data_IF_740140185558
#
_entry.id   IF_740140185558
#
_cell.length_a   1.000
_cell.length_b   1.000
_cell.length_c   1.000
_cell.angle_alpha   90.00
_cell.angle_beta   90.00
_cell.angle_gamma   90.00
#
_symmetry.space_group_name_H-M   'P 1'
#
loop_
_entity.id
_entity.type
_entity.pdbx_description
1 polymer ?
#
# COMPACT_ATOMS: atom_id res chain seq x y z
N UNK A 1 24.65 47.05 23.80
CA UNK A 1 23.89 46.22 23.44
C UNK A 1 25.48 45.26 22.90
N UNK A 2 26.54 44.55 23.45
CA UNK A 2 27.29 44.28 23.50
C UNK A 2 27.53 43.08 21.87
N UNK A 3 28.47 43.95 20.44
CA UNK A 3 28.18 43.00 19.64
C UNK A 3 28.81 41.45 19.84
N UNK A 4 29.59 41.05 20.70
CA UNK A 4 30.18 40.24 21.17
C UNK A 4 29.74 39.00 21.46
N UNK A 5 28.87 38.85 22.21
CA UNK A 5 27.43 37.94 22.32
C UNK A 5 26.98 37.35 21.72
N UNK A 6 26.29 38.24 20.88
CA UNK A 6 25.70 37.91 19.14
C UNK A 6 27.04 36.91 18.48
N UNK A 7 27.97 37.68 18.45
CA UNK A 7 29.04 36.65 17.73
C UNK A 7 29.43 35.25 17.71
N UNK A 8 29.45 35.46 19.56
CA UNK A 8 29.66 33.80 20.02
C UNK A 8 28.54 33.05 20.01
N UNK A 9 27.39 33.39 20.24
CA UNK A 9 26.36 32.70 20.20
C UNK A 9 25.73 32.18 18.54
N UNK A 10 26.31 33.07 17.77
CA UNK A 10 26.45 32.72 16.28
C UNK A 10 27.29 31.38 15.91
N UNK A 11 28.51 31.62 16.14
CA UNK A 11 29.59 30.75 16.08
C UNK A 11 29.40 29.46 17.20
N UNK A 12 28.53 29.48 18.14
CA UNK A 12 28.82 28.54 19.12
C UNK A 12 27.35 27.64 18.10
N UNK A 13 26.29 28.14 17.66
CA UNK A 13 24.73 27.61 16.84
C UNK A 13 25.52 26.95 15.14
N UNK A 14 26.62 27.69 14.34
CA UNK A 14 26.92 27.25 13.33
C UNK A 14 28.18 25.99 13.74
N UNK A 15 29.15 26.08 14.73
CA UNK A 15 29.60 24.55 15.26
C UNK A 15 28.94 24.00 15.32
N UNK A 16 27.82 23.45 16.22
CA UNK A 16 26.54 22.58 16.80
C UNK A 16 25.74 22.12 15.66
N UNK A 17 25.31 23.16 14.49
CA UNK A 17 24.99 22.80 13.56
C UNK A 17 25.85 21.77 12.22
N UNK A 18 26.92 21.93 11.94
CA UNK A 18 27.64 21.37 11.22
C UNK A 18 28.20 19.75 12.34
N UNK A 19 28.41 19.98 13.82
CA UNK A 19 28.14 18.67 14.34
C UNK A 19 27.11 17.73 14.10
N UNK A 20 26.46 18.59 14.27
CA UNK A 20 24.85 17.67 13.61
C UNK A 20 24.43 17.14 12.41
N UNK A 21 25.62 17.56 11.52
CA UNK A 21 25.50 17.29 9.82
C UNK A 21 26.17 16.32 9.53
N UNK A 22 27.28 16.45 11.09
CA UNK A 22 28.17 15.09 10.42
C UNK A 22 27.68 13.77 11.50
N UNK A 23 26.92 14.29 12.35
CA UNK A 23 26.34 13.08 12.90
C UNK A 23 25.22 12.40 11.88
N UNK A 24 24.79 12.93 11.29
CA UNK A 24 23.62 12.99 10.87
C UNK A 24 24.42 12.41 9.06
N UNK A 25 25.87 12.36 8.57
CA UNK A 25 25.85 12.29 7.41
C UNK A 25 26.88 10.53 8.30
N UNK A 26 27.18 10.12 9.33
CA UNK A 26 27.39 8.85 10.02
C UNK A 26 26.52 8.22 10.05
N UNK A 27 25.01 8.77 10.23
CA UNK A 27 24.03 8.19 10.44
C UNK A 27 23.63 7.53 9.39
N UNK A 28 23.56 8.37 8.25
CA UNK A 28 23.01 8.09 6.83
C UNK A 28 24.35 6.83 6.40
N UNK A 29 25.48 6.87 6.62
CA UNK A 29 26.07 5.90 6.36
C UNK A 29 26.01 4.43 7.07
N UNK A 30 25.32 4.31 8.57
CA UNK A 30 25.26 3.01 8.95
C UNK A 30 24.04 2.48 9.04
N UNK A 31 23.15 3.65 8.09
CA UNK A 31 21.72 3.40 8.13
C UNK A 31 20.92 3.10 6.83
N UNK A 32 22.00 3.62 5.74
CA UNK A 32 21.62 3.88 4.59
C UNK A 32 21.36 2.33 4.04
N UNK A 33 20.00 1.97 3.08
CA UNK A 33 20.17 0.66 2.57
C UNK A 33 20.70 0.62 0.98
N UNK A 34 21.21 1.48 0.55
CA UNK A 34 22.39 1.33 -0.72
C UNK A 34 23.88 2.18 -0.26
N UNK A 35 24.87 1.48 -0.68
CA UNK A 35 25.76 2.18 -0.90
C UNK A 35 25.97 3.70 -1.46
N UNK A 36 24.80 3.99 -2.72
CA UNK A 36 24.83 5.17 -3.70
C UNK A 36 24.06 6.14 -2.94
N UNK A 37 22.69 5.86 -2.21
CA UNK A 37 22.32 6.73 -0.86
C UNK A 37 23.46 7.07 0.25
N UNK A 38 24.07 6.54 0.36
CA UNK A 38 25.05 6.91 2.11
C UNK A 38 25.78 7.58 1.49
N UNK A 39 26.53 7.62 0.34
CA UNK A 39 27.41 8.45 -0.40
C UNK A 39 26.67 9.33 -0.95
N UNK A 40 25.57 9.45 -1.35
CA UNK A 40 24.50 10.62 -1.96
C UNK A 40 24.58 11.57 -0.57
N UNK A 41 24.18 11.05 0.67
CA UNK A 41 23.62 11.83 2.03
C UNK A 41 24.67 12.37 2.80
N UNK A 42 25.62 11.27 3.00
CA UNK A 42 27.08 11.87 3.38
C UNK A 42 27.85 13.07 2.75
N UNK A 43 28.22 13.32 1.49
CA UNK A 43 29.03 13.82 0.69
C UNK A 43 27.64 15.28 0.68
N UNK A 44 26.24 14.94 0.97
CA UNK A 44 25.39 16.45 0.66
C UNK A 44 25.56 16.91 2.18
N UNK A 45 25.71 16.17 2.91
CA UNK A 45 25.09 16.70 4.53
C UNK A 45 26.76 17.28 4.69
N UNK A 46 27.89 16.90 4.43
CA UNK A 46 29.06 17.27 4.42
C UNK A 46 29.67 18.82 3.87
N UNK A 47 28.53 18.94 2.57
CA UNK A 47 29.59 19.95 1.45
C UNK A 47 28.22 21.34 1.90
N UNK A 48 27.17 20.72 1.94
CA UNK A 48 25.42 21.45 1.74
C UNK A 48 24.83 21.44 2.70
N UNK A 49 24.97 21.42 4.16
CA UNK A 49 24.96 21.06 5.40
C UNK A 49 23.55 21.97 5.52
N UNK A 50 23.50 23.43 5.25
CA UNK A 50 22.58 24.16 5.78
C UNK A 50 21.04 23.82 5.03
N UNK A 51 21.19 23.13 3.43
CA UNK A 51 20.33 22.80 3.21
C UNK A 51 19.95 21.00 3.26
N UNK A 52 20.97 20.14 3.15
CA UNK A 52 21.28 18.90 3.23
C UNK A 52 20.60 18.29 4.85
N UNK A 53 20.77 19.01 5.77
CA UNK A 53 20.23 18.43 7.31
C UNK A 53 18.95 18.73 7.67
N UNK A 54 18.53 19.82 6.70
CA UNK A 54 16.72 19.85 7.18
C UNK A 54 16.16 18.54 6.00
N UNK A 55 16.91 18.60 5.23
CA UNK A 55 15.94 17.41 4.02
C UNK A 55 16.63 16.14 4.37
N UNK A 56 17.33 15.80 5.35
CA UNK A 56 18.19 14.44 5.47
C UNK A 56 17.42 13.90 6.84
N UNK A 57 16.66 15.52 7.66
CA UNK A 57 16.23 15.18 9.24
C UNK A 57 14.15 14.14 8.17
N UNK A 58 13.98 15.05 7.45
CA UNK A 58 12.71 14.62 6.48
C UNK A 58 12.88 13.54 6.24
N UNK A 59 13.76 13.32 5.01
CA UNK A 59 13.71 12.30 3.85
C UNK A 59 14.23 10.96 3.98
N UNK A 60 15.63 11.27 5.00
CA UNK A 60 16.73 10.38 4.88
C UNK A 60 16.51 9.57 5.91
N UNK A 61 15.58 9.34 7.19
CA UNK A 61 15.13 8.25 7.62
C UNK A 61 13.89 7.28 7.06
N UNK A 62 14.60 6.43 7.14
CA UNK A 62 14.38 5.04 6.24
C UNK A 62 13.50 3.85 7.71
N UNK A 63 13.22 4.04 8.56
CA UNK A 63 13.07 3.30 9.31
C UNK A 63 11.72 3.81 10.06
N UNK A 64 10.40 3.55 10.44
CA UNK A 64 8.95 3.65 11.32
C UNK A 64 9.39 3.23 12.57
N UNK A 65 10.16 4.23 13.17
CA UNK A 65 10.59 3.60 15.19
C UNK A 65 8.93 3.46 15.88
N UNK A 66 9.15 1.76 16.68
CA UNK A 66 8.07 1.66 17.51
C UNK A 66 6.64 1.27 17.01
N UNK A 67 6.14 1.07 15.69
CA UNK A 67 5.20 0.36 15.09
C UNK A 67 5.51 -1.59 15.39
N UNK A 68 6.42 -1.48 15.32
CA UNK A 68 6.83 -3.24 15.05
C UNK A 68 6.71 -3.52 16.42
N UNK A 69 6.74 -2.79 17.47
CA UNK A 69 6.21 -3.78 18.73
C UNK A 69 5.01 -3.17 19.10
N UNK A 70 3.93 -2.64 18.51
CA UNK A 70 2.74 -2.89 18.03
C UNK A 70 2.61 -3.88 17.45
N UNK A 71 3.02 -4.35 16.02
CA UNK A 71 2.17 -5.57 15.13
C UNK A 71 2.72 -6.95 16.37
N UNK A 72 3.92 -6.51 17.04
CA UNK A 72 4.12 -8.00 17.72
C UNK A 72 3.38 -8.02 19.12
N UNK A 73 3.12 -7.20 19.63
CA UNK A 73 1.90 -6.98 20.42
C UNK A 73 1.02 -7.69 19.68
N UNK A 74 -0.08 -7.51 18.68
CA UNK A 74 -0.88 -7.61 17.90
C UNK A 74 -0.91 -9.32 17.64
N UNK A 75 0.25 -9.45 17.07
CA UNK A 75 0.44 -11.14 16.43
C UNK A 75 0.30 -11.84 17.57
N UNK A 76 0.96 -11.42 19.13
CA UNK A 76 0.78 -12.37 20.08
C UNK A 76 -0.24 -12.64 20.65
N UNK A 77 -1.01 -11.46 20.43
CA UNK A 77 -2.05 -11.70 20.97
C UNK A 77 -3.28 -11.82 20.00
N UNK A 78 -3.35 -11.80 18.80
CA UNK A 78 -3.99 -12.79 18.10
C UNK A 78 -3.69 -14.55 17.98
N UNK A 79 -2.25 -14.56 18.30
CA UNK A 79 -1.68 -16.34 18.43
C UNK A 79 -2.19 -16.83 19.37
N UNK A 80 -2.12 -16.18 20.62
CA UNK A 80 -2.96 -16.73 22.17
C UNK A 80 -4.75 -16.38 21.85
N UNK A 81 -5.16 -15.69 20.54
CA UNK A 81 -5.99 -15.73 20.86
C UNK A 81 -7.17 -16.50 20.43
N UNK A 82 -6.18 -17.38 18.78
CA UNK A 82 -6.49 -18.58 17.79
C UNK A 82 -6.38 -19.53 18.69
N UNK A 83 -5.18 -19.61 19.61
CA UNK A 83 -4.92 -20.84 20.45
C UNK A 83 -5.99 -21.31 21.89
N UNK A 84 -6.48 -20.08 22.36
CA UNK A 84 -7.71 -19.97 23.52
C UNK A 84 -8.90 -20.75 22.88
N UNK A 85 -9.39 -20.25 21.78
CA UNK A 85 -10.19 -20.27 21.01
C UNK A 85 -10.66 -21.75 20.17
N UNK A 86 -9.61 -22.79 20.88
CA UNK A 86 -9.34 -23.77 20.03
C UNK A 86 -10.21 -23.50 18.46
N UNK A 87 -9.89 -23.01 17.91
CA UNK A 87 -11.29 -22.18 16.80
C UNK A 87 -11.03 -23.06 15.57
N UNK A 88 -12.20 -23.16 15.14
CA UNK A 88 -11.90 -23.68 13.66
C UNK A 88 -11.50 -23.51 12.90
N UNK A 89 -10.85 -22.11 13.12
CA UNK A 89 -9.86 -21.29 11.95
C UNK A 89 -8.35 -22.27 11.81
N UNK A 90 -7.96 -23.20 12.81
CA UNK A 90 -6.72 -23.46 12.70
C UNK A 90 -6.76 -24.55 12.00
N UNK A 91 -7.91 -25.58 11.42
CA UNK A 91 -8.27 -26.37 10.68
C UNK A 91 -8.16 -25.38 9.23
N UNK A 92 -8.60 -24.30 9.05
CA UNK A 92 -8.08 -24.33 7.66
C UNK A 92 -6.81 -22.95 7.37
N UNK A 93 -5.97 -23.25 8.32
CA UNK A 93 -4.80 -22.19 8.14
C UNK A 93 -3.62 -23.80 7.37
N UNK A 94 -3.44 -22.65 5.95
CA UNK A 94 -2.66 -23.67 5.01
C UNK A 94 -1.38 -23.99 5.80
N UNK A 95 -1.12 -25.09 5.95
CA UNK A 95 0.55 -25.64 6.84
C UNK A 95 1.69 -25.08 5.85
N UNK A 96 2.31 -24.47 6.68
CA UNK A 96 3.46 -23.80 6.34
C UNK A 96 4.93 -25.01 6.29
N UNK A 97 5.68 -25.25 5.25
CA UNK A 97 6.90 -25.90 5.12
C UNK A 97 7.35 -26.28 3.56
N UNK A 98 8.36 -27.61 3.37
CA UNK A 98 8.44 -27.45 2.15
C UNK A 98 7.83 -28.04 1.01
N UNK A 99 6.78 -28.47 1.45
CA UNK A 99 5.85 -28.57 0.16
C UNK A 99 5.17 -27.54 -0.41
N UNK A 100 5.27 -26.87 0.21
CA UNK A 100 4.89 -24.76 0.03
C UNK A 100 5.28 -24.15 0.08
N UNK A 101 7.04 -24.09 -1.05
CA UNK A 101 7.87 -22.97 -0.47
C UNK A 101 7.73 -21.40 -0.30
N UNK A 102 6.59 -21.22 -1.14
CA UNK A 102 6.31 -20.27 -1.76
C UNK A 102 5.14 -19.48 -0.94
N UNK A 103 4.36 -20.36 -0.09
CA UNK A 103 3.44 -19.79 0.98
C UNK A 103 4.14 -19.59 2.24
N UNK A 104 5.44 -20.88 2.21
CA UNK A 104 6.10 -20.47 3.77
C UNK A 104 6.51 -19.08 3.25
N UNK A 105 7.50 -18.74 2.14
CA UNK A 105 8.33 -17.28 2.40
C UNK A 105 7.26 -16.03 2.71
N UNK A 106 6.15 -16.28 2.05
CA UNK A 106 4.99 -15.27 2.05
C UNK A 106 4.11 -15.26 3.78
N UNK A 107 3.61 -16.05 3.89
CA UNK A 107 4.10 -16.15 5.75
C UNK A 107 4.82 -15.70 6.23
N UNK A 108 6.20 -15.93 6.26
CA UNK A 108 7.76 -15.41 7.10
C UNK A 108 7.33 -13.72 6.48
N UNK A 109 7.00 -13.47 5.62
CA UNK A 109 6.79 -11.99 5.60
C UNK A 109 5.70 -11.27 5.86
N UNK A 110 3.61 -11.70 6.13
CA UNK A 110 3.36 -11.22 6.22
C UNK A 110 3.05 -11.35 7.60
N UNK A 111 3.43 -12.31 8.32
CA UNK A 111 3.63 -12.87 9.76
C UNK A 111 1.89 -12.83 10.02
N UNK A 112 1.26 -13.79 8.98
CA UNK A 112 -0.34 -13.86 8.96
C UNK A 112 -0.02 -15.24 8.26
N UNK A 113 -1.07 -15.75 8.77
CA UNK A 113 -1.64 -17.28 7.23
C UNK A 113 -2.15 -17.29 6.56
N UNK A 114 -2.14 -18.06 5.58
CA UNK A 114 -3.10 -18.03 4.26
C UNK A 114 -3.93 -19.06 5.41
N UNK A 115 -5.24 -19.00 4.67
CA UNK A 115 -6.60 -19.62 4.91
C UNK A 115 -7.29 -20.32 4.13
N UNK A 116 -8.11 -21.39 4.24
CA UNK A 116 -8.56 -21.98 3.27
C UNK A 116 -10.37 -22.13 3.87
N UNK A 117 -11.04 -21.98 3.23
CA UNK A 117 -12.60 -22.08 3.35
C UNK A 117 -13.05 -20.24 2.91
N UNK A 118 -12.73 -19.56 2.30
CA UNK A 118 -12.64 -18.35 1.79
C UNK A 118 -13.67 -18.08 0.96
N UNK A 119 -15.03 -17.21 0.81
CA UNK A 119 -16.12 -16.34 -0.13
C UNK A 119 -15.12 -15.34 -0.75
N UNK A 120 -14.75 -15.45 -2.07
CA UNK A 120 -13.76 -13.93 -2.20
C UNK A 120 -15.19 -13.16 -4.15
N UNK A 121 -15.32 -11.80 -3.99
CA UNK A 121 -16.24 -11.47 -4.44
C UNK A 121 -14.95 -10.37 -5.42
N UNK A 122 -14.83 -9.93 -6.94
CA UNK A 122 -14.19 -9.43 -7.69
C UNK A 122 -15.05 -7.91 -7.66
N UNK A 123 -14.96 -7.06 -7.15
CA UNK A 123 -15.45 -5.65 -7.38
C UNK A 123 -14.70 -4.67 -8.31
N UNK A 124 -15.57 -4.36 -9.49
CA UNK A 124 -14.76 -3.64 -10.78
C UNK A 124 -15.78 -2.05 -10.54
N UNK A 125 -14.25 -1.17 -10.14
CA UNK A 125 -14.34 0.19 -10.05
C UNK A 125 -15.62 1.01 -9.20
N UNK A 126 -15.63 2.10 -8.83
CA UNK A 126 -16.19 2.38 -7.68
C UNK A 126 -17.86 2.41 -7.17
N UNK A 127 -18.30 2.45 -8.61
CA UNK A 127 -20.13 1.97 -7.91
C UNK A 127 -19.87 0.71 -7.32
N UNK A 128 -19.68 -0.73 -8.33
CA UNK A 128 -19.99 -1.90 -7.78
C UNK A 128 -18.96 -1.73 -6.29
N UNK A 129 -18.18 -1.39 -6.11
CA UNK A 129 -17.41 -1.30 -4.75
C UNK A 129 -18.08 -0.46 -3.34
N UNK A 130 -18.50 0.92 -3.82
CA UNK A 130 -18.97 1.44 -2.88
C UNK A 130 -20.87 1.03 -2.78
N UNK A 131 -20.80 0.18 -3.55
CA UNK A 131 -22.48 -0.02 -3.32
C UNK A 131 -22.39 -1.54 -2.48
N UNK A 132 -21.34 -2.14 -2.33
CA UNK A 132 -21.40 -3.16 -1.92
C UNK A 132 -20.96 -2.99 -0.32
N UNK A 133 -19.95 -1.63 -0.23
CA UNK A 133 -19.47 -1.55 1.16
C UNK A 133 -20.14 -0.54 1.94
N UNK A 134 -21.54 -0.09 1.08
CA UNK A 134 -22.39 0.36 1.61
C UNK A 134 -23.66 -0.51 2.34
N UNK A 135 -23.87 -2.03 1.53
CA UNK A 135 -24.85 -2.98 2.19
C UNK A 135 -24.09 -3.62 3.46
N UNK A 136 -22.48 -3.94 3.15
CA UNK A 136 -21.95 -3.97 4.54
C UNK A 136 -22.40 -3.14 5.91
N UNK A 137 -21.85 -1.95 5.79
CA UNK A 137 -22.03 -1.04 6.43
C UNK A 137 -23.85 -0.90 7.55
N UNK A 138 -24.61 -0.76 6.40
CA UNK A 138 -25.99 -1.40 6.91
C UNK A 138 -26.09 -2.08 7.30
N UNK A 139 -25.99 -3.62 7.49
CA UNK A 139 -25.87 -4.59 7.94
C UNK A 139 -24.98 -5.12 9.33
N UNK A 140 -24.54 -4.05 9.51
CA UNK A 140 -23.55 -3.97 10.80
C UNK A 140 -24.14 -4.48 11.82
N UNK A 141 -23.95 -5.25 12.75
CA UNK A 141 -24.43 -5.45 14.36
C UNK A 141 -23.55 -5.08 15.65
N UNK A 142 -22.15 -5.53 15.37
CA UNK A 142 -22.10 -5.93 16.30
C UNK A 142 -20.23 -4.43 16.30
N UNK A 143 -19.53 -4.23 15.21
CA UNK A 143 -18.62 -2.78 14.89
C UNK A 143 -18.91 -3.46 13.75
N UNK A 144 -17.90 -2.19 13.60
CA UNK A 144 -17.23 -1.34 11.99
C UNK A 144 -15.78 -0.51 12.27
N UNK A 145 -14.98 -1.94 11.52
CA UNK A 145 -13.78 -1.09 11.22
C UNK A 145 -14.00 -0.55 9.91
N UNK A 146 -13.30 1.09 9.67
CA UNK A 146 -13.15 1.65 8.15
C UNK A 146 -11.85 2.49 8.18
N UNK A 147 -11.16 2.34 7.25
CA UNK A 147 -9.92 2.57 7.10
C UNK A 147 -9.65 3.23 5.57
N UNK A 148 -8.98 4.44 5.55
CA UNK A 148 -8.96 4.58 4.10
C UNK A 148 -7.43 6.14 4.03
N UNK A 149 -6.73 5.61 3.07
CA UNK A 149 -6.03 6.60 3.08
C UNK A 149 -6.47 8.73 2.71
N UNK A 150 -7.26 8.38 1.58
CA UNK A 150 -7.77 9.73 1.24
C UNK A 150 -9.39 9.34 1.69
N UNK A 151 -10.01 10.26 2.27
CA UNK A 151 -11.23 10.74 2.83
C UNK A 151 -12.16 11.88 2.22
N UNK A 152 -12.63 12.45 1.46
CA UNK A 152 -13.18 13.80 1.58
C UNK A 152 -14.40 14.24 2.11
N UNK A 153 -14.89 15.22 2.41
CA UNK A 153 -16.46 15.61 2.95
C UNK A 153 -16.99 16.20 1.17
N UNK A 154 -17.41 15.21 0.96
CA UNK A 154 -17.67 15.15 -0.43
C UNK A 154 -19.35 14.06 -0.70
N UNK A 155 -20.10 14.33 -1.59
CA UNK A 155 -21.20 13.33 -1.25
C UNK A 155 -21.12 11.98 -1.13
N UNK A 156 -20.14 11.27 -2.15
CA UNK A 156 -20.20 9.91 -1.41
C UNK A 156 -19.01 9.73 0.08
N UNK A 157 -18.63 10.50 1.28
CA UNK A 157 -18.36 10.92 1.95
C UNK A 157 -19.01 11.00 2.70
N UNK A 158 -19.90 11.93 2.46
CA UNK A 158 -21.06 12.27 3.58
C UNK A 158 -22.32 11.59 4.09
N UNK A 159 -22.34 10.45 2.64
CA UNK A 159 -23.43 9.47 2.31
C UNK A 159 -22.57 8.17 2.95
N UNK A 160 -21.33 7.63 3.19
CA UNK A 160 -20.52 6.66 3.75
C UNK A 160 -20.58 7.22 5.79
N UNK A 161 -20.60 8.63 5.34
CA UNK A 161 -20.59 8.88 7.05
C UNK A 161 -21.36 9.15 7.74
N UNK A 162 -23.07 9.13 7.01
CA UNK A 162 -24.36 9.51 7.74
C UNK A 162 -24.71 7.84 8.09
N UNK A 163 -23.88 6.56 7.17
CA UNK A 163 -24.48 5.52 7.82
C UNK A 163 -23.61 4.88 9.23
N UNK A 164 -22.65 5.57 9.09
CA UNK A 164 -20.98 5.21 10.03
C UNK A 164 -21.79 5.97 11.45
N UNK A 165 -22.12 7.09 11.18
CA UNK A 165 -22.87 7.61 12.64
C UNK A 165 -24.33 7.39 13.36
N UNK A 166 -24.85 6.74 11.83
CA UNK A 166 -26.19 6.46 12.23
C UNK A 166 -26.09 4.75 12.93
N UNK A 167 -24.92 3.94 12.31
CA UNK A 167 -24.37 2.53 13.24
C UNK A 167 -24.25 3.16 15.05
N UNK A 168 -23.38 4.17 15.04
CA UNK A 168 -22.65 4.12 16.22
C UNK A 168 -23.80 4.82 17.16
N UNK A 169 -24.56 5.88 16.47
CA UNK A 169 -25.83 5.89 17.12
C UNK A 169 -26.68 4.81 17.75
N UNK A 170 -27.32 3.51 17.22
CA UNK A 170 -27.21 2.73 17.09
C UNK A 170 -27.08 1.52 18.44
N UNK A 171 -25.41 2.12 18.88
CA UNK A 171 -24.65 0.93 19.86
C UNK A 171 -23.97 0.39 18.95
N UNK A 172 -23.48 0.23 17.37
CA UNK A 172 -22.54 -0.61 16.71
C UNK A 172 -20.93 0.49 16.97
N UNK A 173 -20.02 -0.30 17.91
CA UNK A 173 -18.69 -0.13 17.65
C UNK A 173 -17.80 0.20 16.35
N UNK A 174 -17.81 1.86 16.04
CA UNK A 174 -17.45 2.12 14.88
C UNK A 174 -16.03 3.16 15.18
N UNK A 175 -15.25 2.49 14.33
CA UNK A 175 -13.93 3.10 14.61
C UNK A 175 -13.08 3.32 13.07
N UNK A 176 -12.44 4.67 13.05
CA UNK A 176 -12.28 4.95 11.59
C UNK A 176 -11.17 5.87 11.47
N UNK A 177 -10.22 5.13 10.84
CA UNK A 177 -8.62 5.48 10.61
C UNK A 177 -8.76 6.43 9.38
N UNK A 178 -7.50 7.27 9.15
CA UNK A 178 -7.31 7.84 7.84
C UNK A 178 -5.91 8.66 8.22
N UNK A 179 -5.07 8.72 7.11
CA UNK A 179 -4.12 9.33 6.63
C UNK A 179 -4.27 10.59 6.86
N UNK A 180 -3.59 11.65 8.11
CA UNK A 180 -3.53 12.58 8.09
C UNK A 180 -3.07 13.94 7.43
N UNK A 181 -2.29 13.73 6.47
CA UNK A 181 -1.60 13.96 5.69
C UNK A 181 -2.30 13.88 4.02
N UNK A 182 -2.70 12.79 3.89
CA UNK A 182 -3.76 12.50 2.18
C UNK A 182 -5.20 12.85 2.75
N UNK A 183 -5.21 12.66 3.92
CA UNK A 183 -6.93 13.59 4.27
C UNK A 183 -6.88 15.11 5.60
N UNK A 184 -5.94 15.71 4.60
CA UNK A 184 -5.74 17.07 5.65
C UNK A 184 -7.11 17.85 5.65
N UNK A 185 -7.77 17.30 4.42
CA UNK A 185 -9.12 18.32 3.90
C UNK A 185 -10.27 18.00 5.31
N UNK A 186 -10.13 17.12 4.87
CA UNK A 186 -11.17 15.96 5.97
C UNK A 186 -11.05 16.14 7.13
N UNK A 187 -10.10 16.15 7.90
CA UNK A 187 -10.03 16.40 9.30
C UNK A 187 -10.33 17.61 9.91
N UNK A 188 -10.12 18.71 8.80
CA UNK A 188 -11.12 19.68 9.29
C UNK A 188 -12.04 20.40 8.95
N UNK A 189 -13.12 19.21 8.39
CA UNK A 189 -13.76 19.13 7.66
C UNK A 189 -15.11 19.03 8.55
N UNK A 190 -16.46 19.56 8.11
CA UNK A 190 -17.50 19.36 9.12
C UNK A 190 -18.31 17.86 9.46
N UNK A 191 -17.95 17.08 8.72
CA UNK A 191 -17.89 15.55 8.47
C UNK A 191 -17.18 15.09 9.13
N UNK A 192 -16.27 15.36 9.82
CA UNK A 192 -15.24 14.49 10.57
C UNK A 192 -15.59 14.97 11.96
N UNK A 193 -16.13 16.24 12.26
CA UNK A 193 -16.58 16.71 13.37
C UNK A 193 -17.74 16.09 13.30
N UNK A 194 -18.57 15.62 13.00
CA UNK A 194 -20.17 15.22 12.69
C UNK A 194 -19.62 14.15 13.26
N UNK A 195 -18.87 12.61 12.82
CA UNK A 195 -18.67 11.34 12.99
C UNK A 195 -18.04 11.31 14.47
N UNK A 196 -17.17 12.61 15.39
CA UNK A 196 -17.13 12.72 16.11
C UNK A 196 -18.26 12.74 16.99
N UNK A 197 -19.05 13.80 16.93
CA UNK A 197 -20.21 14.12 17.84
C UNK A 197 -21.46 12.59 18.00
N UNK A 198 -21.34 12.26 16.67
CA UNK A 198 -22.01 10.68 16.74
C UNK A 198 -21.95 9.92 17.55
N UNK A 199 -20.35 9.72 18.22
CA UNK A 199 -20.03 8.60 18.84
C UNK A 199 -18.99 7.51 17.98
N UNK A 200 -18.45 8.16 16.63
CA UNK A 200 -17.82 7.05 16.07
C UNK A 200 -16.55 7.49 16.57
N UNK A 201 -15.51 6.39 16.65
CA UNK A 201 -14.02 6.68 16.93
C UNK A 201 -13.41 6.72 16.42
N UNK A 202 -13.12 8.18 15.82
CA UNK A 202 -12.10 8.51 14.44
C UNK A 202 -10.75 8.80 15.02
N UNK A 203 -9.51 8.20 14.26
CA UNK A 203 -8.48 8.59 14.44
C UNK A 203 -7.59 9.00 13.59
N UNK A 204 -6.85 9.92 12.84
CA UNK A 204 -5.39 9.90 12.13
C UNK A 204 -4.47 8.88 12.32
N UNK A 205 -4.01 8.37 11.84
CA UNK A 205 -3.20 6.99 11.71
C UNK A 205 -1.57 7.80 12.35
N UNK A 206 -1.09 9.04 11.86
CA UNK A 206 -0.51 10.39 12.73
C UNK A 206 1.15 9.42 12.90
N UNK A 207 1.76 9.46 11.74
CA UNK A 207 2.64 8.69 11.29
C UNK A 207 4.09 9.79 12.23
N UNK A 208 3.81 11.29 12.21
CA UNK A 208 4.66 11.92 13.02
C UNK A 208 4.35 11.82 14.31
N UNK A 209 3.66 11.19 15.24
CA UNK A 209 3.64 10.56 16.27
C UNK A 209 4.67 10.42 17.05
N UNK A 210 5.19 11.45 18.27
CA UNK A 210 6.27 11.16 19.56
C UNK A 210 7.64 12.01 18.92
N UNK A 211 8.45 12.39 19.77
CA UNK A 211 9.89 13.03 19.72
C UNK A 211 10.69 12.64 18.50
N UNK A 212 10.53 11.08 18.55
CA UNK A 212 11.28 10.58 17.29
C UNK A 212 11.03 10.52 15.94
N UNK A 213 9.30 10.47 15.66
CA UNK A 213 8.75 10.84 14.24
C UNK A 213 8.40 11.79 13.60
N UNK A 214 8.67 13.21 14.25
CA UNK A 214 8.20 14.28 13.79
C UNK A 214 8.32 14.66 12.72
N UNK A 215 9.64 14.31 12.15
CA UNK A 215 9.84 14.62 10.45
C UNK A 215 9.35 13.83 9.75
N UNK A 216 8.90 12.40 10.13
CA UNK A 216 8.86 11.19 9.39
C UNK A 216 7.76 12.05 8.00
N UNK A 217 7.54 12.92 7.60
CA UNK A 217 6.29 13.18 6.65
C UNK A 217 6.72 12.41 4.87
N UNK A 218 7.79 11.38 5.10
CA UNK A 218 7.30 10.55 3.93
C UNK A 218 6.90 9.12 4.08
N UNK A 219 6.50 8.62 4.87
CA UNK A 219 5.75 7.46 5.50
C UNK A 219 3.82 7.81 5.48
N UNK A 220 3.17 6.50 4.92
CA UNK A 220 1.84 6.88 4.82
C UNK A 220 0.90 6.03 4.78
N UNK A 221 -0.12 6.33 5.86
CA UNK A 221 -0.96 4.82 5.45
C UNK A 221 -1.78 4.47 4.51
N UNK A 222 -1.40 3.94 3.50
CA UNK A 222 -2.10 3.59 2.16
C UNK A 222 -3.08 2.77 2.05
N UNK A 223 -3.30 1.63 2.92
CA UNK A 223 -4.46 1.16 3.57
C UNK A 223 -5.85 0.99 3.47
N UNK A 224 -6.75 0.79 2.84
CA UNK A 224 -8.12 0.54 2.60
C UNK A 224 -8.43 -0.95 2.82
N UNK A 225 -9.24 -0.61 4.03
CA UNK A 225 -10.05 -1.64 4.77
C UNK A 225 -11.29 -1.18 5.37
N UNK A 226 -12.41 -2.25 4.77
CA UNK A 226 -13.21 -2.23 5.71
C UNK A 226 -13.53 -3.51 6.40
N UNK A 227 -13.74 -3.61 7.74
CA UNK A 227 -14.15 -5.29 8.16
C UNK A 227 -15.80 -4.68 9.22
N UNK A 228 -16.47 -5.57 8.95
CA UNK A 228 -18.32 -5.68 9.42
C UNK A 228 -18.17 -6.62 10.05
N UNK A 229 -18.36 -6.77 11.16
CA UNK A 229 -18.34 -7.53 12.70
C UNK A 229 -17.56 -8.85 12.40
N UNK A 230 -16.41 -9.02 11.92
CA UNK A 230 -15.55 -9.98 11.93
C UNK A 230 -15.80 -11.18 10.72
N UNK A 231 -17.18 -10.90 9.60
CA UNK A 231 -17.40 -11.53 9.05
C UNK A 231 -17.41 -11.22 7.67
N UNK A 232 -17.01 -10.30 6.76
CA UNK A 232 -17.03 -9.81 6.11
C UNK A 232 -16.11 -8.45 5.95
N UNK A 233 -15.12 -8.22 4.94
CA UNK A 233 -14.19 -7.20 4.23
C UNK A 233 -13.82 -7.07 3.37
N UNK A 234 -13.60 -5.90 3.16
CA UNK A 234 -13.16 -5.14 1.68
C UNK A 234 -11.78 -5.07 1.86
N UNK A 235 -11.32 -4.58 0.72
CA UNK A 235 -9.24 -4.22 0.77
C UNK A 235 -9.27 -4.10 -1.62
N UNK A 236 -8.86 -2.96 -1.40
CA UNK A 236 -8.42 -2.88 -2.52
C UNK A 236 -7.95 -1.36 -2.80
N UNK A 237 -8.34 -0.53 -3.85
CA UNK A 237 -7.31 0.78 -4.93
C UNK A 237 -8.24 1.49 -4.55
N UNK A 238 -9.73 1.68 -4.38
CA UNK A 238 -10.47 3.23 -4.08
C UNK A 238 -10.19 3.63 -3.34
N UNK A 239 -9.73 5.31 -3.01
CA UNK A 239 -10.34 6.08 -1.64
C UNK A 239 -11.84 6.43 -1.34
N UNK A 240 -12.26 7.13 -0.85
CA UNK A 240 -13.69 7.83 -0.14
C UNK A 240 -13.93 9.18 -0.98
N UNK A 241 -13.77 9.43 -2.03
CA UNK A 241 -14.58 10.85 -2.91
C UNK A 241 -15.34 10.74 -4.22
N UNK A 242 -15.70 11.65 -4.71
CA UNK A 242 -16.36 11.58 -5.93
C UNK A 242 -15.64 11.23 -7.12
N UNK A 243 -14.62 11.77 -6.95
CA UNK A 243 -13.59 11.12 -8.08
C UNK A 243 -13.71 9.54 -8.41
N UNK A 244 -13.57 8.92 -7.46
CA UNK A 244 -12.90 7.43 -7.13
C UNK A 244 -14.86 6.93 -8.40
N UNK A 245 -16.22 7.71 -7.96
CA UNK A 245 -17.24 6.69 -8.77
C UNK A 245 -17.33 7.82 -10.04
N UNK A 246 -16.02 8.30 -10.57
CA UNK A 246 -15.81 8.69 -11.68
C UNK A 246 -16.93 9.94 -12.49
N UNK A 247 -17.02 10.38 -10.74
CA UNK A 247 -17.65 11.72 -11.07
C UNK A 247 -16.96 12.83 -11.09
N UNK A 248 -15.38 13.42 -10.91
CA UNK A 248 -14.80 14.11 -11.66
C UNK A 248 -14.69 14.60 -12.96
N UNK A 249 -15.12 15.47 -13.68
CA UNK A 249 -15.44 15.47 -14.85
C UNK A 249 -13.42 15.79 -15.70
N UNK A 250 -13.05 16.27 -14.75
CA UNK A 250 -11.58 16.65 -15.78
C UNK A 250 -10.65 15.43 -15.45
N UNK A 251 -10.97 14.18 -14.65
CA UNK A 251 -10.38 12.57 -14.42
C UNK A 251 -11.00 11.85 -15.13
N UNK A 252 -12.25 12.25 -15.20
CA UNK A 252 -13.34 11.20 -15.78
C UNK A 252 -13.74 9.52 -15.47
N UNK A 253 -13.53 8.64 -15.96
CA UNK A 253 -13.83 7.21 -15.92
C UNK A 253 -11.99 6.65 -14.77
N UNK A 254 -12.50 6.72 -13.53
CA UNK A 254 -11.87 6.05 -12.83
C UNK A 254 -11.98 4.50 -12.83
N UNK A 255 -11.01 3.85 -13.67
CA UNK A 255 -10.87 2.35 -13.52
C UNK A 255 -9.91 1.84 -12.26
N UNK A 256 -10.63 1.19 -11.15
CA UNK A 256 -9.67 0.36 -10.15
C UNK A 256 -10.57 -0.69 -9.58
N UNK A 257 -9.85 -1.56 -8.92
CA UNK A 257 -10.21 -2.81 -8.34
C UNK A 257 -10.53 -2.74 -6.88
N UNK A 258 -11.32 -3.66 -6.30
CA UNK A 258 -11.73 -4.10 -4.55
C UNK A 258 -12.36 -4.99 -4.85
N UNK A 259 -11.77 -5.88 -3.53
CA UNK A 259 -12.50 -6.91 -3.41
C UNK A 259 -13.06 -7.05 -2.00
N UNK A 260 -14.13 -8.23 -2.15
CA UNK A 260 -15.03 -8.13 -0.58
C UNK A 260 -14.44 -10.02 -0.77
N UNK A 261 -14.38 -10.03 0.80
CA UNK A 261 -14.44 -11.49 1.05
C UNK A 261 -14.52 -11.92 2.02
N UNK A 262 -15.61 -13.08 2.75
CA UNK A 262 -15.89 -13.80 3.72
C UNK A 262 -14.96 -15.04 4.11
N UNK A 263 -14.96 -15.58 5.34
CA UNK A 263 -14.37 -16.63 6.38
C UNK A 263 -13.09 -16.41 6.92
N UNK A 264 -12.66 -17.81 7.18
CA UNK A 264 -10.92 -16.96 8.04
C UNK A 264 -10.30 -15.82 7.64
N UNK A 265 -10.07 -15.80 6.75
CA UNK A 265 -9.08 -14.51 5.97
C UNK A 265 -9.14 -13.53 6.63
N UNK A 266 -10.55 -12.81 7.08
CA UNK A 266 -10.97 -11.89 7.65
C UNK A 266 -10.07 -11.35 9.09
N UNK A 267 -9.46 -12.44 9.96
CA UNK A 267 -8.57 -11.84 10.86
C UNK A 267 -7.77 -10.89 10.74
N UNK A 268 -7.20 -11.54 9.16
CA UNK A 268 -6.28 -10.64 8.89
C UNK A 268 -6.57 -9.32 8.46
N UNK A 269 -7.09 -8.96 8.32
CA UNK A 269 -7.45 -7.48 7.65
C UNK A 269 -7.59 -7.02 8.92
N UNK A 270 -8.54 -7.93 9.78
CA UNK A 270 -8.72 -7.40 11.18
C UNK A 270 -7.53 -6.72 12.24
N UNK A 271 -6.40 -7.65 12.29
CA UNK A 271 -5.45 -7.57 12.60
C UNK A 271 -4.24 -6.26 12.21
N UNK A 272 -4.55 -5.70 10.41
CA UNK A 272 -4.33 -5.14 10.20
C UNK A 272 -4.32 -3.84 10.41
N UNK A 273 -5.80 -3.91 10.55
CA UNK A 273 -7.10 -2.83 11.32
C UNK A 273 -6.16 -2.26 12.46
N UNK A 274 -6.25 -3.45 13.55
CA UNK A 274 -6.03 -3.29 15.04
C UNK A 274 -4.70 -2.82 15.05
N UNK A 275 -3.86 -3.19 14.63
CA UNK A 275 -2.65 -2.91 14.67
C UNK A 275 -1.97 -1.48 14.36
N UNK A 276 -3.07 -0.55 13.35
CA UNK A 276 -3.04 0.58 12.88
C UNK A 276 -3.74 1.75 13.91
N UNK A 277 -4.49 0.73 14.23
CA UNK A 277 -5.60 1.56 15.78
C UNK A 277 -4.29 1.66 16.98
N UNK A 278 -3.85 0.58 17.31
CA UNK A 278 -3.17 0.68 18.44
C UNK A 278 -1.98 1.69 17.99
N UNK A 279 -1.55 1.74 17.00
CA UNK A 279 -0.86 2.73 16.54
C UNK A 279 -1.37 4.25 17.05
N UNK A 280 -2.38 4.36 15.91
CA UNK A 280 -3.04 5.76 16.56
C UNK A 280 -3.17 6.20 17.24
N UNK A 281 -3.89 5.43 18.45
CA UNK A 281 -4.67 5.93 19.52
C UNK A 281 -3.89 5.67 20.57
N UNK A 282 -2.69 4.32 20.67
CA UNK A 282 -2.15 4.02 22.20
C UNK A 282 -3.16 2.84 22.53
N UNK A 283 -4.17 2.22 22.33
CA UNK A 283 -5.07 1.78 23.38
C UNK A 283 -5.69 0.74 21.90
N UNK A 284 -5.97 -0.46 22.31
CA UNK A 284 -6.59 -1.53 21.65
C UNK A 284 -7.77 -1.55 21.13
N UNK A 285 -8.62 -2.12 20.38
CA UNK A 285 -9.90 -2.18 19.91
C UNK A 285 -10.51 -2.96 21.23
N UNK A 286 -11.85 -2.23 21.72
CA UNK A 286 -12.93 -2.95 22.53
C UNK A 286 -14.11 -3.41 21.71
N UNK A 287 -13.73 -4.56 20.72
CA UNK A 287 -14.72 -5.51 20.14
C UNK A 287 -14.68 -6.97 20.31
N UNK A 288 -15.65 -7.27 19.99
CA UNK A 288 -15.56 -9.21 20.40
C UNK A 288 -14.88 -9.73 19.31
N UNK A 289 -14.24 -10.41 20.02
CA UNK A 289 -12.82 -11.40 18.33
C UNK A 289 -13.59 -12.30 18.54
N UNK A 290 -14.58 -12.90 17.73
CA UNK A 290 -15.55 -13.87 17.23
C UNK A 290 -14.34 -14.76 16.04
N UNK A 291 -13.87 -15.78 16.26
CA UNK A 291 -13.08 -16.57 15.29
C UNK A 291 -13.91 -17.82 14.66
N UNK A 292 -15.32 -17.93 15.17
CA UNK A 292 -16.21 -18.27 14.12
C UNK A 292 -16.79 -17.89 12.99
N UNK A 293 -15.58 -17.44 11.98
CA UNK A 293 -16.18 -17.18 10.38
C UNK A 293 -16.80 -18.86 9.82
N UNK A 294 -17.88 -18.98 9.37
CA UNK A 294 -18.97 -19.48 8.62
C UNK A 294 -17.75 -19.66 7.35
N UNK A 295 -16.69 -21.41 7.26
CA UNK A 295 -15.98 -21.23 6.01
C UNK A 295 -16.86 -21.81 4.97
N UNK A 296 -17.46 -21.47 4.29
CA UNK A 296 -18.25 -21.93 3.18
C UNK A 296 -17.87 -21.62 1.48
N UNK A 297 -16.27 -21.21 1.68
CA UNK A 297 -15.81 -20.84 0.38
C UNK A 297 -14.89 -21.56 0.12
N UNK A 298 -14.13 -21.97 -1.45
CA UNK A 298 -13.16 -22.68 -1.66
C UNK A 298 -11.66 -21.94 -1.32
N UNK A 299 -12.22 -20.57 -1.73
CA UNK A 299 -10.34 -19.82 -2.15
C UNK A 299 -9.61 -20.03 -0.73
N UNK A 300 -8.40 -20.23 -0.88
CA UNK A 300 -7.22 -20.11 0.40
C UNK A 300 -6.90 -18.58 -0.32
N UNK A 301 -6.44 -18.12 0.94
CA UNK A 301 -6.51 -16.33 0.33
C UNK A 301 -5.36 -16.00 1.80
N UNK A 302 -4.33 -15.39 1.46
CA UNK A 302 -2.80 -14.58 2.76
C UNK A 302 -3.71 -13.09 1.95
N UNK A 303 -3.94 -12.46 3.21
CA UNK A 303 -4.14 -11.19 3.55
C UNK A 303 -2.63 -10.89 4.09
N UNK A 304 -1.59 -9.98 2.89
CA UNK A 304 -0.66 -9.65 2.97
C UNK A 304 -0.14 -8.31 3.40
N UNK A 305 -0.57 -7.91 4.24
CA UNK A 305 -0.15 -6.37 4.99
C UNK A 305 1.80 -6.30 5.18
N UNK A 306 1.49 -4.92 4.44
CA UNK A 306 3.60 -4.34 4.21
C UNK A 306 3.60 -3.41 4.82
N UNK A 307 4.37 -3.20 5.80
CA UNK A 307 5.10 -1.95 6.27
C UNK A 307 6.34 -1.50 6.69
N UNK A 308 6.60 -0.23 6.45
CA UNK A 308 8.19 0.63 6.56
C UNK A 308 8.52 0.26 7.71
N UNK A 309 8.25 -0.15 8.68
CA UNK A 309 8.73 -0.82 10.07
C UNK A 309 9.40 -2.15 10.05
N UNK A 310 9.17 -2.86 9.47
CA UNK A 310 9.12 -4.24 9.14
C UNK A 310 11.22 -4.18 8.17
N UNK A 311 11.61 -5.09 8.93
CA UNK A 311 13.07 -5.54 8.71
C UNK A 311 13.35 -6.18 7.15
N UNK A 312 12.29 -6.23 6.72
CA UNK A 312 12.60 -6.34 5.04
C UNK A 312 11.80 -6.00 4.52
N UNK A 313 11.71 -5.63 3.19
CA UNK A 313 10.49 -4.93 1.78
C UNK A 313 9.97 -5.64 1.70
N UNK A 314 9.02 -6.35 2.27
CA UNK A 314 8.12 -7.41 2.76
C UNK A 314 6.99 -7.03 1.25
N UNK A 315 6.35 -5.90 0.62
CA UNK A 315 5.69 -5.69 -0.51
C UNK A 315 6.55 -6.20 -1.80
N UNK A 316 7.79 -5.68 -1.73
CA UNK A 316 8.54 -5.35 -2.82
C UNK A 316 9.37 -7.21 -2.82
N UNK A 317 9.66 -7.93 -1.69
CA UNK A 317 9.74 -9.10 -1.92
C UNK A 317 8.58 -10.25 -2.00
N UNK A 318 7.16 -9.42 -1.97
CA UNK A 318 5.53 -10.69 -2.20
C UNK A 318 6.03 -10.48 -3.87
N UNK A 319 5.76 -9.38 -4.28
CA UNK A 319 5.95 -8.88 -5.82
C UNK A 319 6.91 -10.12 -6.57
N UNK A 320 8.66 -9.74 -6.16
CA UNK A 320 9.25 -10.61 -6.17
C UNK A 320 9.25 -12.32 -6.10
N UNK A 321 8.90 -12.72 -4.93
CA UNK A 321 8.18 -14.38 -4.91
C UNK A 321 7.53 -14.58 -5.85
N UNK A 322 6.28 -14.12 -6.06
CA UNK A 322 5.27 -14.40 -7.38
C UNK A 322 5.64 -14.29 -8.64
N UNK A 323 6.80 -13.11 -9.06
CA UNK A 323 7.17 -12.97 -10.37
C UNK A 323 8.41 -14.50 -10.50
N UNK A 324 8.93 -14.94 -9.51
CA UNK A 324 10.10 -15.92 -9.73
C UNK A 324 9.40 -17.19 -9.80
N UNK A 325 8.22 -17.49 -8.93
CA UNK A 325 7.24 -18.65 -9.14
C UNK A 325 6.28 -18.92 -9.86
N UNK A 326 5.88 -18.01 -10.65
CA UNK A 326 5.00 -17.83 -12.26
C UNK A 326 6.27 -19.03 -13.27
N UNK A 327 4.61 -19.67 -13.86
CA UNK A 327 5.70 -20.57 -14.78
C UNK A 327 5.12 -20.18 -16.26
N UNK A 328 4.03 -20.03 -16.59
CA UNK A 328 3.17 -19.74 -17.57
C UNK A 328 3.04 -18.11 -17.82
N UNK A 329 2.59 -17.27 -16.86
CA UNK A 329 2.20 -15.86 -16.81
C UNK A 329 2.46 -15.29 -15.63
N UNK A 330 2.74 -13.58 -15.91
CA UNK A 330 2.27 -13.15 -14.82
C UNK A 330 2.35 -11.25 -15.58
N UNK A 331 0.88 -11.18 -15.33
CA UNK A 331 0.44 -9.79 -15.37
C UNK A 331 0.13 -8.97 -14.62
N UNK A 332 0.30 -7.56 -14.59
CA UNK A 332 0.45 -6.73 -13.61
C UNK A 332 -0.03 -5.20 -13.85
N UNK A 333 -1.22 -5.39 -13.30
CA UNK A 333 -1.94 -3.61 -13.51
C UNK A 333 -1.51 -2.66 -12.65
N UNK A 334 -0.67 -1.89 -12.63
CA UNK A 334 -0.63 -0.34 -11.86
C UNK A 334 -0.55 1.06 -11.95
N UNK A 335 -0.66 1.95 -11.44
CA UNK A 335 -0.72 3.45 -12.08
C UNK A 335 0.66 3.67 -11.77
N UNK A 336 1.46 3.24 -10.78
CA UNK A 336 2.76 3.61 -11.16
C UNK A 336 3.46 2.28 -11.12
N UNK A 337 4.57 2.24 -12.09
CA UNK A 337 5.51 1.60 -13.24
C UNK A 337 7.22 2.13 -12.70
N UNK A 338 7.74 1.88 -11.19
CA UNK A 338 9.06 2.57 -10.76
C UNK A 338 9.11 1.52 -9.81
N UNK A 339 9.89 0.00 -10.52
CA UNK A 339 10.49 -0.80 -9.76
C UNK A 339 11.75 -0.54 -9.23
N UNK A 340 12.17 -1.29 -8.39
CA UNK A 340 13.45 -1.58 -8.34
C UNK A 340 14.66 -2.64 -9.01
N UNK A 341 15.50 -2.67 -9.18
CA UNK A 341 16.55 -3.49 -9.91
C UNK A 341 16.62 -4.75 -9.50
N UNK A 342 15.86 -5.18 -8.94
CA UNK A 342 15.76 -6.99 -8.15
C UNK A 342 14.68 -7.51 -8.94
N UNK A 343 13.79 -6.74 -8.97
CA UNK A 343 12.08 -6.40 -9.87
C UNK A 343 12.69 -7.06 -11.32
N UNK A 344 12.96 -5.80 -11.74
CA UNK A 344 13.47 -5.55 -12.83
C UNK A 344 13.73 -6.85 -13.67
N UNK A 345 15.33 -7.51 -12.78
CA UNK A 345 15.72 -8.90 -13.22
C UNK A 345 14.78 -9.69 -12.99
N UNK A 346 13.43 -9.95 -11.99
CA UNK A 346 13.08 -10.67 -12.18
C UNK A 346 11.97 -10.83 -13.45
N UNK A 347 11.56 -9.69 -13.00
CA UNK A 347 10.61 -9.76 -14.50
C UNK A 347 11.53 -10.21 -15.77
N UNK A 348 12.92 -9.87 -16.37
CA UNK A 348 13.61 -10.13 -17.71
C UNK A 348 14.07 -11.48 -17.29
N UNK A 349 13.95 -12.25 -16.17
CA UNK A 349 14.27 -13.39 -16.09
C UNK A 349 12.72 -14.35 -16.43
N UNK A 350 11.92 -13.72 -15.97
CA UNK A 350 10.25 -14.88 -16.21
C UNK A 350 9.94 -14.47 -17.80
N UNK A 351 10.26 -13.40 -18.41
CA UNK A 351 10.36 -13.31 -20.04
C UNK A 351 11.49 -14.25 -20.54
N UNK A 352 12.33 -14.47 -20.78
CA UNK A 352 13.38 -15.10 -20.77
C UNK A 352 13.52 -16.48 -20.62
N UNK A 353 12.70 -17.38 -19.41
CA UNK A 353 11.91 -18.64 -19.38
C UNK A 353 10.54 -18.63 -20.13
N UNK A 354 10.08 -17.46 -20.93
CA UNK A 354 9.12 -18.05 -21.41
C UNK A 354 8.38 -17.29 -21.56
N UNK A 355 7.51 -16.72 -19.96
CA UNK A 355 6.41 -16.51 -19.30
C UNK A 355 5.77 -15.45 -20.07
N UNK A 356 4.57 -15.46 -20.24
CA UNK A 356 3.96 -14.59 -20.99
C UNK A 356 3.56 -13.13 -19.13
N UNK A 357 4.65 -11.91 -19.55
CA UNK A 357 4.75 -11.36 -18.65
C UNK A 357 4.18 -9.72 -19.27
N UNK A 358 3.57 -9.22 -19.04
CA UNK A 358 2.10 -7.89 -18.99
C UNK A 358 2.59 -7.39 -18.20
N UNK A 359 2.47 -5.83 -18.37
CA UNK A 359 2.62 -4.93 -17.51
C UNK A 359 1.41 -3.48 -17.79
N UNK A 360 0.45 -3.56 -17.58
CA UNK A 360 -0.71 -2.43 -17.47
C UNK A 360 -0.34 -1.14 -17.10
N UNK A 361 0.16 -0.03 -17.51
CA UNK A 361 0.15 1.33 -16.77
C UNK A 361 -0.66 2.43 -17.63
N UNK A 362 -1.08 3.32 -16.55
CA UNK A 362 -1.79 4.60 -17.28
C UNK A 362 -1.50 4.90 -18.62
N UNK A 363 -1.63 5.80 -19.62
CA UNK A 363 -1.35 6.54 -20.80
C UNK A 363 -0.88 7.81 -20.51
N UNK A 364 -1.66 8.71 -19.37
CA UNK A 364 -1.44 9.58 -18.84
C UNK A 364 -1.25 9.33 -17.02
N UNK A 365 0.05 9.55 -17.03
CA UNK A 365 0.51 9.63 -16.05
C UNK A 365 0.43 10.65 -14.68
N UNK A 366 0.62 10.62 -13.87
CA UNK A 366 0.43 11.62 -12.40
C UNK A 366 1.77 12.36 -12.50
N UNK A 367 2.68 13.00 -13.66
CA UNK A 367 3.46 13.98 -12.99
C UNK A 367 4.65 13.51 -14.80
N UNK A 368 5.35 14.60 -14.82
CA UNK A 368 7.08 14.54 -16.18
C UNK A 368 7.45 13.68 -15.03
N UNK A 369 7.95 13.56 -13.75
CA UNK A 369 9.21 12.73 -13.76
C UNK A 369 8.93 11.88 -13.39
N UNK A 370 7.57 11.13 -12.93
CA UNK A 370 7.01 9.47 -13.10
C UNK A 370 6.82 9.12 -14.53
N UNK A 371 6.69 9.97 -15.47
CA UNK A 371 6.20 9.84 -16.93
C UNK A 371 7.34 9.10 -17.09
N UNK A 372 8.70 9.96 -17.05
CA UNK A 372 9.90 9.65 -17.93
C UNK A 372 10.46 8.75 -17.03
N UNK A 373 10.33 8.01 -15.49
CA UNK A 373 10.99 7.34 -15.00
C UNK A 373 10.28 6.02 -15.54
N UNK A 374 8.74 5.38 -15.96
CA UNK A 374 8.07 4.57 -16.63
C UNK A 374 8.66 3.96 -17.72
N UNK A 375 9.02 5.33 -19.12
CA UNK A 375 9.54 5.61 -19.77
C UNK A 375 10.87 4.29 -20.00
N UNK A 376 11.68 4.89 -19.08
CA UNK A 376 13.12 4.38 -18.83
C UNK A 376 12.70 2.69 -18.59
N UNK A 377 12.16 2.33 -17.23
CA UNK A 377 12.19 0.82 -17.02
C UNK A 377 11.37 0.02 -18.58
N UNK A 378 10.34 0.60 -19.12
CA UNK A 378 9.55 0.36 -20.40
C UNK A 378 10.51 -0.25 -21.25
N UNK A 379 11.45 0.75 -21.66
CA UNK A 379 12.83 0.43 -22.87
C UNK A 379 13.45 -0.94 -22.35
N UNK A 380 13.87 -0.93 -20.81
CA UNK A 380 14.30 -2.32 -20.53
C UNK A 380 13.79 -3.48 -21.01
N UNK A 381 12.42 -3.21 -20.12
CA UNK A 381 11.95 -4.50 -20.19
C UNK A 381 11.17 -5.00 -21.38
N UNK A 382 11.06 -4.23 -22.74
CA UNK A 382 10.40 -4.43 -24.53
C UNK A 382 11.67 -4.81 -24.97
N UNK A 383 12.76 -4.69 -24.97
CA UNK A 383 14.00 -5.32 -25.18
C UNK A 383 14.09 -7.26 -25.09
N UNK A 384 13.61 -7.16 -23.93
CA UNK A 384 13.59 -8.89 -23.07
C UNK A 384 12.09 -9.65 -23.55
N UNK A 385 11.38 -8.90 -24.32
CA UNK A 385 9.92 -9.37 -24.60
C UNK A 385 8.68 -9.14 -24.00
N UNK A 386 9.04 -8.69 -22.45
CA UNK A 386 7.76 -8.34 -21.62
C UNK A 386 6.83 -7.17 -22.50
N UNK A 387 5.71 -7.70 -22.60
CA UNK A 387 4.81 -6.38 -23.10
C UNK A 387 4.35 -5.27 -22.26
N UNK A 388 4.24 -4.35 -22.32
CA UNK A 388 3.70 -2.86 -22.15
C UNK A 388 2.45 -2.70 -22.87
N UNK A 389 1.76 -2.04 -21.54
CA UNK A 389 0.19 -2.05 -22.30
C UNK A 389 0.07 -0.40 -21.64
N UNK A 390 -0.50 0.66 -22.24
CA UNK A 390 -1.00 1.86 -21.67
C UNK A 390 -2.20 2.28 -21.92
N UNK A 391 -2.99 2.35 -20.95
CA UNK A 391 -5.07 2.13 -20.44
C UNK A 391 -5.11 3.71 -21.06
N UNK A 392 -6.39 3.41 -21.85
CA UNK A 392 -6.52 4.95 -22.92
C UNK A 392 -7.88 4.98 -22.31
N UNK A 393 -8.81 4.25 -21.42
CA UNK A 393 -10.17 4.21 -21.27
C UNK A 393 -10.13 5.13 -19.67
N UNK A 394 -9.61 6.14 -19.28
CA UNK A 394 -9.81 6.50 -18.46
C UNK A 394 -8.12 6.77 -17.24
N UNK A 395 -8.60 7.16 -16.32
CA UNK A 395 -7.36 6.88 -15.36
C UNK A 395 -7.32 5.31 -14.40
N UNK A 396 -6.38 4.89 -14.88
CA UNK A 396 -6.22 3.45 -14.63
C UNK A 396 -5.62 3.78 -13.04
N UNK A 397 -6.06 3.04 -11.78
CA UNK A 397 -5.18 3.23 -10.31
C UNK A 397 -4.94 1.94 -9.65
N UNK A 398 -5.61 0.51 -10.45
CA UNK A 398 -5.42 -1.18 -10.38
C UNK A 398 -4.52 -1.32 -9.67
N UNK A 399 -4.07 -1.81 -8.40
CA UNK A 399 -2.88 -2.91 -8.01
C UNK A 399 -3.44 -4.18 -7.94
N UNK A 400 -3.02 -4.40 -9.64
CA UNK A 400 -4.10 -5.90 -9.63
C UNK A 400 -2.28 -6.46 -10.47
N UNK A 401 -2.18 -7.73 -9.34
CA UNK A 401 -1.63 -9.39 -10.01
C UNK A 401 -2.26 -10.98 -10.09
N UNK A 402 -1.54 -10.97 -11.68
CA UNK A 402 -2.20 -12.22 -12.16
C UNK A 402 -1.49 -13.22 -12.29
N UNK A 403 -1.07 -14.33 -11.61
CA UNK A 403 0.10 -14.99 -12.07
C UNK A 403 -0.53 -16.68 -12.06
N UNK A 404 0.08 -16.97 -13.46
CA UNK A 404 -0.39 -18.37 -13.60
C UNK A 404 -1.73 -18.39 -14.05
N UNK A 405 -2.63 -19.16 -13.59
CA UNK A 405 -3.91 -19.28 -13.90
C UNK A 405 -4.58 -19.83 -12.67
N UNK A 406 -4.07 -19.43 -11.29
CA UNK A 406 -4.21 -20.01 -10.13
C UNK A 406 -3.92 -18.82 -9.12
N UNK A 407 -2.97 -17.94 -8.93
CA UNK A 407 -3.39 -16.87 -8.11
C UNK A 407 -3.66 -15.03 -8.43
N UNK A 408 -4.39 -14.73 -7.73
CA UNK A 408 -4.11 -13.28 -8.10
C UNK A 408 -4.09 -12.60 -7.05
N UNK A 409 -3.87 -11.14 -7.25
CA UNK A 409 -3.37 -10.15 -5.71
C UNK A 409 -4.34 -8.96 -6.19
N UNK A 410 -4.94 -8.40 -5.36
CA UNK A 410 -5.15 -7.05 -5.27
C UNK A 410 -5.36 -6.23 -3.83
N UNK A 411 -4.90 -5.09 -4.23
CA UNK A 411 -4.35 -4.46 -2.60
C UNK A 411 -4.60 -2.95 -3.15
N UNK A 412 -3.82 -2.55 -2.17
CA UNK A 412 -3.31 -0.84 -2.41
C UNK A 412 -1.68 -0.70 -2.32
N UNK A 413 -0.65 -1.46 -2.85
CA UNK A 413 0.53 -1.59 -3.24
C UNK A 413 0.61 -1.42 -4.39
N UNK A 414 1.12 -0.02 -4.65
CA UNK A 414 1.27 0.15 -6.22
C UNK A 414 2.69 -0.45 -6.55
N UNK A 415 3.16 -0.71 -7.69
CA UNK A 415 4.67 -1.31 -8.45
C UNK A 415 5.25 -0.23 -8.32
N UNK A 416 5.97 0.66 -7.33
CA UNK A 416 6.95 1.59 -7.32
C UNK A 416 7.91 1.48 -5.68
N UNK A 417 9.24 1.85 -5.54
CA UNK A 417 9.87 1.74 -4.69
C UNK A 417 8.94 2.61 -3.62
N UNK A 418 7.92 3.44 -3.69
CA UNK A 418 7.72 4.03 -2.11
C UNK A 418 6.51 2.88 -1.85
N UNK A 419 5.86 2.66 -2.47
CA UNK A 419 4.79 1.32 -1.79
C UNK A 419 5.77 -0.09 -1.40
N UNK A 420 6.84 -0.20 -1.61
CA UNK A 420 7.70 -1.25 -1.30
C UNK A 420 8.20 -0.87 0.15
N UNK A 421 8.60 0.09 0.14
CA UNK A 421 9.51 0.65 1.06
C UNK A 421 8.92 1.52 1.91
N UNK A 422 8.33 2.59 1.71
CA UNK A 422 7.55 4.16 2.56
C UNK A 422 6.17 3.95 2.74
N UNK A 423 5.71 3.24 1.85
CA UNK A 423 4.06 3.32 2.38
C UNK A 423 3.70 2.09 3.56
N UNK A 424 2.58 2.06 4.28
CA UNK A 424 1.78 0.72 4.68
C UNK A 424 0.75 0.11 3.97
N UNK A 425 0.77 -0.75 3.48
CA UNK A 425 0.16 -1.15 2.39
C UNK A 425 -0.59 -2.56 2.62
N UNK A 426 -1.65 -3.05 1.99
CA UNK A 426 -2.38 -4.27 2.06
C UNK A 426 -2.46 -4.91 1.04
N UNK A 427 -2.43 -5.99 0.61
CA UNK A 427 -2.69 -7.16 -0.57
C UNK A 427 -3.17 -8.29 -0.38
N UNK A 428 -4.93 -8.69 -0.72
CA UNK A 428 -5.03 -10.11 -1.13
C UNK A 428 -4.72 -10.73 -1.83
N UNK A 429 -3.93 -11.88 -1.65
CA UNK A 429 -3.38 -12.75 -2.49
C UNK A 429 -4.56 -14.22 -2.32
N UNK A 430 -4.64 -14.31 -3.66
CA UNK A 430 -6.35 -15.17 -3.37
C UNK A 430 -5.95 -16.53 -4.70
N UNK A 431 -6.00 -17.56 -3.75
CA UNK A 431 -4.96 -18.44 -4.60
C UNK A 431 -6.52 -19.45 -5.22
N UNK A 432 -7.15 -19.65 -6.56
CA UNK A 432 -8.56 -19.95 -6.82
C UNK A 432 -8.47 -19.47 -8.28
N UNK A 433 -8.72 -20.81 -8.88
CA UNK A 433 -8.40 -20.88 -10.19
C UNK A 433 -9.93 -20.49 -10.78
N UNK A 434 -11.07 -19.91 -10.35
CA UNK A 434 -11.94 -19.45 -10.75
C UNK A 434 -12.11 -18.06 -10.56
N UNK A 435 -11.42 -17.54 -9.05
CA UNK A 435 -10.85 -15.72 -9.26
C UNK A 435 -10.50 -15.81 -10.33
N UNK A 436 -8.76 -16.38 -10.15
CA UNK A 436 -7.99 -16.15 -11.23
C UNK A 436 -8.62 -15.87 -12.30
N UNK A 437 -9.59 -16.76 -13.17
CA UNK A 437 -10.54 -16.19 -14.44
C UNK A 437 -11.11 -14.96 -14.28
N UNK A 438 -12.09 -14.25 -13.21
CA UNK A 438 -12.66 -13.48 -13.24
C UNK A 438 -11.59 -12.25 -13.18
N UNK A 439 -10.34 -12.57 -12.72
CA UNK A 439 -8.92 -11.19 -12.88
C UNK A 439 -8.64 -11.66 -14.26
N UNK A 440 -8.76 -12.63 -15.30
CA UNK A 440 -8.13 -12.46 -16.72
C UNK A 440 -8.88 -11.69 -17.00
N UNK A 441 -10.40 -11.84 -17.07
CA UNK A 441 -11.59 -11.46 -17.88
C UNK A 441 -11.49 -9.94 -17.69
N UNK A 442 -11.70 -9.60 -16.42
CA UNK A 442 -11.23 -7.89 -16.19
C UNK A 442 -10.28 -7.50 -17.19
N UNK A 443 -8.71 -8.10 -16.55
CA UNK A 443 -7.83 -7.42 -17.48
C UNK A 443 -7.60 -7.78 -19.02
N UNK A 444 -8.61 -8.82 -19.53
CA UNK A 444 -8.71 -8.67 -20.90
C UNK A 444 -9.30 -7.59 -21.13
N UNK A 445 -10.36 -7.39 -20.53
CA UNK A 445 -11.54 -5.84 -20.85
C UNK A 445 -10.87 -4.46 -20.92
N UNK A 446 -9.53 -5.14 -20.00
CA UNK A 446 -8.53 -3.57 -19.71
C UNK A 446 -8.32 -3.61 -21.14
N UNK A 447 -7.01 -4.70 -21.34
CA UNK A 447 -6.31 -5.13 -22.50
C UNK A 447 -7.22 -4.18 -23.81
N UNK A 448 -8.46 -4.24 -24.07
CA UNK A 448 -8.98 -3.52 -25.24
C UNK A 448 -9.01 -2.49 -25.39
N UNK A 449 -8.95 -1.58 -24.22
CA UNK A 449 -8.87 0.06 -24.16
C UNK A 449 -7.54 0.06 -23.88
N UNK A 450 -6.46 -0.74 -23.85
CA UNK A 450 -5.31 -0.24 -23.87
C UNK A 450 -4.59 -0.45 -25.37
N UNK A 451 -2.89 0.46 -26.13
CA UNK A 451 -2.39 0.50 -26.82
C UNK A 451 -0.96 -0.02 -25.95
N UNK A 452 -0.58 -1.19 -26.98
CA UNK A 452 0.62 -1.71 -26.48
C UNK A 452 2.27 -0.76 -26.96
N UNK A 453 2.73 -0.73 -26.45
CA UNK A 453 3.90 0.50 -26.46
C UNK A 453 4.86 -0.82 -27.30
N UNK A 454 5.12 -0.17 -28.25
CA UNK A 454 6.43 -0.99 -28.95
C UNK A 454 7.77 -0.83 -29.18
N UNK A 455 8.88 -1.18 -29.46
CA UNK A 455 10.05 -1.01 -29.22
C UNK A 455 10.37 0.38 -30.29
N UNK A 456 10.11 0.24 -31.24
CA UNK A 456 10.43 1.53 -32.15
C UNK A 456 10.02 2.46 -31.52
N UNK A 457 8.63 3.13 -30.75
CA UNK A 457 8.28 4.04 -30.03
C UNK A 457 9.15 4.88 -29.29
N UNK A 458 9.69 4.00 -28.53
CA UNK A 458 11.31 4.19 -27.67
C UNK A 458 12.43 4.42 -28.29
N UNK A 459 12.84 3.87 -29.41
CA UNK A 459 13.91 4.25 -30.61
C UNK A 459 13.10 5.55 -31.06
N UNK A 460 12.44 6.12 -31.51
CA UNK A 460 12.01 6.97 -32.44
C UNK A 460 11.78 8.51 -31.24
N UNK A 461 12.42 8.64 -30.34
CA UNK A 461 12.40 9.95 -29.33
C UNK A 461 13.64 10.52 -29.33
N UNK A 462 13.54 11.76 -29.48
CA UNK A 462 14.76 12.79 -29.07
C UNK A 462 15.70 12.03 -28.29
N UNK A 463 17.10 12.97 -28.93
CA UNK A 463 18.05 12.19 -27.79
C UNK A 463 18.00 12.98 -26.71
N UNK A 464 17.20 14.16 -26.18
CA UNK A 464 17.08 14.78 -25.27
C UNK A 464 15.93 14.02 -23.74
N UNK A 465 15.22 12.89 -24.69
CA UNK A 465 14.02 12.34 -24.32
C UNK A 465 14.75 10.98 -23.37
N UNK A 466 16.00 10.59 -23.91
CA UNK A 466 17.21 9.53 -23.33
C UNK A 466 17.85 9.97 -22.30
N UNK A 467 18.18 11.15 -22.37
CA UNK A 467 19.25 11.82 -21.03
C UNK A 467 17.68 12.26 -20.12
N UNK A 468 16.37 12.73 -20.51
CA UNK A 468 15.71 12.93 -19.26
C UNK A 468 14.99 11.49 -18.85
N UNK A 469 14.92 10.52 -19.00
CA UNK A 469 14.57 9.12 -18.44
C UNK A 469 15.41 8.70 -17.51
N UNK A 470 16.81 8.85 -17.93
CA UNK A 470 17.75 8.32 -17.50
C UNK A 470 18.09 9.35 -16.11
N UNK A 471 18.04 11.19 -16.12
CA UNK A 471 17.45 12.28 -14.96
C UNK A 471 16.87 11.43 -13.67
N UNK A 472 15.37 11.24 -14.55
CA UNK A 472 13.83 10.80 -13.62
C UNK A 472 14.72 9.61 -12.81
N UNK A 473 15.06 8.52 -13.60
CA UNK A 473 15.37 7.28 -12.98
C UNK A 473 16.84 7.50 -11.60
N UNK A 474 17.01 8.67 -11.77
CA UNK A 474 18.00 8.74 -10.27
C UNK A 474 16.98 9.13 -9.03
N UNK A 475 15.96 9.61 -9.38
CA UNK A 475 14.81 9.67 -8.54
C UNK A 475 13.28 8.87 -8.13
N UNK A 476 13.98 7.39 -9.06
CA UNK A 476 13.35 6.00 -8.93
C UNK A 476 13.34 6.09 -7.26
N UNK A 477 13.96 6.07 -6.46
CA UNK A 477 14.16 5.72 -4.77
C UNK A 477 13.01 5.94 -4.01
N UNK A 478 12.50 7.42 -3.98
CA UNK A 478 11.92 8.03 -3.40
C UNK A 478 10.33 8.17 -4.59
N UNK A 479 9.81 8.03 -5.63
CA UNK A 479 9.07 8.12 -6.65
C UNK A 479 7.97 6.83 -5.99
#
# INVERSE_FOLDING_TARGET
MDASWVTTTIAIAVALFYLAAIAAAVEAILQARTPQGAIAWAISLLSFSVIALPLYLILGRNRFAGYLEKRDHMERESQALIHRTNSNIQEFVVPIGNDSPMYTSLFNLARMPATRGNQVDLLIDGEATFDDIRRGLEAAQNYILFQFYIMRDDNLGRELGRILADKARAGVAVYVIYDEIGSRKFQRSRLCKQLHMSGVNVAPFNTTQGRRNRFQLNFRNHRKVVVVDGREAWVGGHNVGDEYLGRDKKIGHWRDTHVRFQGPSVIGAEQAFATDWLWAKGEDLNISWDLNSEAEGDSTVLVFPSDPASEYEEAGLMFHQTIVAAQQRIWIASPYFVPDRGIISALQLAALRGVDVRILIPDEPDGPMVAMANWSFTRELLAVGVKVYRYQGGFMHQKVLLMDDRLAGVGTANFDNRSFRLNFEITLLVHDVFFAREVEAMLNTDLERCRQVSLEECMDKPAWFTVAMATARLFAPVL
#
